data_IF_801263733848
#
_entry.id   IF_801263733848
#
_cell.length_a   1.000
_cell.length_b   1.000
_cell.length_c   1.000
_cell.angle_alpha   90.00
_cell.angle_beta   90.00
_cell.angle_gamma   90.00
#
_symmetry.space_group_name_H-M   'P 1'
#
loop_
_entity.id
_entity.type
_entity.pdbx_description
1 polymer ?
#
# COMPACT_ATOMS: atom_id res chain seq x y z
N UNK A 1 37.58 4.17 -17.28
CA UNK A 1 36.86 3.74 -17.42
C UNK A 1 36.16 3.05 -15.80
N UNK A 2 36.85 3.83 -14.45
CA UNK A 2 36.67 3.48 -13.50
C UNK A 2 36.00 4.14 -12.66
N UNK A 3 36.14 6.06 -12.45
CA UNK A 3 35.54 6.79 -11.88
C UNK A 3 34.27 7.10 -11.53
N UNK A 4 33.65 6.90 -13.56
CA UNK A 4 32.03 7.18 -13.79
C UNK A 4 31.05 6.73 -12.09
N UNK A 5 31.38 5.53 -12.62
CA UNK A 5 30.96 4.35 -11.57
C UNK A 5 30.69 5.16 -10.09
N UNK A 6 31.98 5.64 -10.04
CA UNK A 6 32.14 5.79 -8.36
C UNK A 6 30.98 7.66 -8.38
N UNK A 7 31.46 8.69 -9.28
CA UNK A 7 29.89 9.48 -9.07
C UNK A 7 28.82 9.70 -9.38
N UNK A 8 28.33 8.36 -10.27
CA UNK A 8 27.07 8.04 -10.49
C UNK A 8 26.15 6.91 -9.27
N UNK A 9 26.98 6.12 -8.52
CA UNK A 9 26.78 5.19 -7.79
C UNK A 9 25.67 5.95 -6.19
N UNK A 10 26.33 6.85 -5.78
CA UNK A 10 25.47 8.03 -5.05
C UNK A 10 24.19 8.13 -5.43
N UNK A 11 23.67 8.42 -6.80
CA UNK A 11 22.76 8.97 -7.37
C UNK A 11 21.69 8.44 -7.70
N UNK A 12 22.10 6.85 -7.88
CA UNK A 12 21.32 5.59 -8.52
C UNK A 12 20.72 5.14 -6.53
N UNK A 13 21.26 5.13 -5.81
CA UNK A 13 20.85 5.25 -4.60
C UNK A 13 19.88 6.13 -3.24
N UNK A 14 19.58 7.55 -4.34
CA UNK A 14 18.57 8.46 -3.89
C UNK A 14 17.45 8.39 -4.76
N UNK A 15 17.48 7.90 -5.69
CA UNK A 15 16.26 7.40 -6.63
C UNK A 15 15.69 6.09 -5.95
N UNK A 16 16.03 5.34 -5.01
CA UNK A 16 15.04 4.02 -4.82
C UNK A 16 14.30 4.33 -3.58
N UNK A 17 13.72 5.25 -3.64
CA UNK A 17 12.41 5.72 -1.88
C UNK A 17 11.75 6.10 -2.63
N UNK A 18 11.11 6.54 -3.81
CA UNK A 18 9.80 6.63 -4.43
C UNK A 18 9.35 5.78 -4.63
N UNK A 19 9.14 4.70 -4.10
CA UNK A 19 8.41 3.63 -4.35
C UNK A 19 6.91 3.63 -3.97
N UNK A 20 5.93 4.30 -4.84
CA UNK A 20 4.60 4.94 -4.22
C UNK A 20 3.83 4.40 -3.41
N UNK A 21 3.20 4.35 -2.70
CA UNK A 21 2.40 4.26 -2.03
C UNK A 21 1.28 4.05 -3.38
N UNK A 22 0.16 3.31 -3.37
CA UNK A 22 -0.66 3.33 -4.32
C UNK A 22 -1.28 4.53 -4.59
N UNK A 23 -2.10 5.16 -5.69
CA UNK A 23 -2.25 6.81 -5.66
C UNK A 23 -4.18 6.53 -4.88
N UNK A 24 -4.24 5.22 -4.27
CA UNK A 24 -5.49 5.43 -3.53
C UNK A 24 -5.32 6.08 -1.98
N UNK A 25 -6.68 6.71 -1.66
CA UNK A 25 -7.33 7.31 -0.70
C UNK A 25 -7.26 6.51 0.58
N UNK A 26 -6.69 6.11 1.90
CA UNK A 26 -7.20 5.36 2.66
C UNK A 26 -8.37 5.84 3.36
N UNK A 27 -8.98 4.82 3.57
CA UNK A 27 -10.69 5.04 4.63
C UNK A 27 -10.28 4.13 5.67
N UNK A 28 -11.42 5.03 6.80
CA UNK A 28 -11.19 4.37 8.05
C UNK A 28 -11.98 2.67 7.76
N UNK A 29 -11.36 2.19 8.76
CA UNK A 29 -11.97 0.55 8.57
C UNK A 29 -13.44 0.29 9.67
N UNK A 30 -14.51 0.23 9.33
CA UNK A 30 -15.82 -0.27 9.30
C UNK A 30 -16.25 -1.25 9.79
N UNK A 31 -15.84 -2.05 9.92
CA UNK A 31 -16.07 -3.25 10.19
C UNK A 31 -15.23 -3.94 11.10
N UNK A 32 -16.49 -4.46 11.88
CA UNK A 32 -16.10 -4.98 13.74
C UNK A 32 -14.92 -6.09 13.48
N UNK A 33 -15.24 -6.90 12.57
CA UNK A 33 -14.15 -7.85 12.59
C UNK A 33 -12.61 -7.69 12.47
N UNK A 34 -12.73 -6.14 12.32
CA UNK A 34 -11.08 -5.59 11.17
C UNK A 34 -10.88 -4.68 12.66
N UNK A 35 -11.08 -4.70 13.89
CA UNK A 35 -11.14 -3.63 14.96
C UNK A 35 -9.88 -4.19 15.58
N UNK A 36 -9.26 -4.91 15.58
CA UNK A 36 -8.31 -5.71 16.94
C UNK A 36 -7.20 -5.56 15.53
N UNK A 37 -7.09 -5.12 14.46
CA UNK A 37 -5.87 -4.86 13.80
C UNK A 37 -4.83 -3.70 14.25
N UNK A 38 -3.16 -3.69 13.92
CA UNK A 38 -2.12 -2.94 14.07
C UNK A 38 -2.71 -1.50 13.26
N UNK A 39 -3.87 -1.55 12.55
CA UNK A 39 -4.07 -0.36 11.52
C UNK A 39 -5.72 0.01 11.74
N UNK A 40 -5.82 1.21 11.47
CA UNK A 40 -7.28 1.72 11.70
C UNK A 40 -7.81 2.08 10.38
N UNK A 41 -7.10 1.91 8.85
CA UNK A 41 -7.32 2.48 7.85
C UNK A 41 -7.15 1.35 6.78
N UNK A 42 -7.96 1.54 5.40
CA UNK A 42 -7.81 0.34 4.49
C UNK A 42 -7.56 1.35 3.20
N UNK A 43 -7.32 0.55 2.19
CA UNK A 43 -7.49 1.04 0.71
C UNK A 43 -7.79 0.52 -0.11
N UNK A 44 -9.03 1.33 -0.81
CA UNK A 44 -9.80 0.59 -2.03
C UNK A 44 -9.62 0.72 -3.20
N UNK A 45 -9.54 0.23 -4.15
CA UNK A 45 -10.17 -1.53 -4.31
C UNK A 45 -8.62 -2.18 -3.25
N UNK A 46 -9.40 -3.31 -2.79
CA UNK A 46 -8.13 -3.76 -1.99
C UNK A 46 -8.01 -4.98 -2.78
N UNK A 47 -6.59 -5.97 -2.29
CA UNK A 47 -5.99 -6.74 -3.28
C UNK A 47 -7.23 -7.83 -4.16
N UNK A 48 -7.80 -8.08 -3.25
CA UNK A 48 -9.37 -9.16 -3.83
C UNK A 48 -10.21 -8.43 -4.89
N UNK A 49 -9.72 -7.07 -5.28
CA UNK A 49 -11.19 -6.14 -6.00
C UNK A 49 -12.32 -5.66 -6.02
N UNK A 50 -12.19 -5.88 -4.20
CA UNK A 50 -13.31 -5.68 -3.70
C UNK A 50 -13.35 -4.12 -3.66
N UNK A 51 -14.36 -2.94 -4.11
CA UNK A 51 -14.20 -1.52 -4.38
C UNK A 51 -14.52 -0.84 -2.91
N UNK A 52 -14.95 -1.95 -2.17
CA UNK A 52 -15.69 -1.58 -0.56
C UNK A 52 -15.94 -2.35 0.28
N UNK A 53 -16.05 -1.89 1.62
CA UNK A 53 -15.88 -2.68 2.65
C UNK A 53 -17.25 -3.53 3.19
N UNK A 54 -18.07 -3.44 3.10
CA UNK A 54 -19.15 -4.34 2.94
C UNK A 54 -18.96 -5.37 1.60
N UNK A 55 -18.77 -5.05 0.20
CA UNK A 55 -18.64 -6.52 -0.43
C UNK A 55 -17.83 -7.31 -0.12
N UNK A 56 -16.11 -6.35 0.51
CA UNK A 56 -15.41 -7.50 1.40
C UNK A 56 -15.92 -8.15 2.45
N UNK A 57 -16.54 -7.86 3.34
CA UNK A 57 -17.01 -8.68 4.38
C UNK A 57 -17.86 -9.37 4.02
N UNK A 58 -18.94 -9.24 3.46
CA UNK A 58 -19.77 -10.72 2.79
C UNK A 58 -18.98 -11.55 2.06
N UNK A 59 -18.03 -11.00 1.39
CA UNK A 59 -16.65 -12.64 1.02
C UNK A 59 -16.15 -13.25 1.83
N UNK A 60 -16.02 -12.99 2.96
CA UNK A 60 -15.58 -13.43 4.23
C UNK A 60 -16.91 -14.14 4.99
N UNK A 61 -18.14 -13.51 5.27
CA UNK A 61 -18.86 -14.54 5.74
C UNK A 61 -19.08 -15.81 5.19
N UNK A 62 -18.92 -15.87 4.41
CA UNK A 62 -18.95 -17.35 3.29
C UNK A 62 -17.95 -18.20 3.50
#
# INVERSE_FOLDING_TARGET
MSWIVFYLWPLTMFVGHIGGHSLFSCEPITLRMCQDLPYNTTFMPNLLNHYDQQTAALAMEL
#
